data_IF_214372026647
#
_entry.id   IF_214372026647
#
_cell.length_a   1.000
_cell.length_b   1.000
_cell.length_c   1.000
_cell.angle_alpha   90.00
_cell.angle_beta   90.00
_cell.angle_gamma   90.00
#
_symmetry.space_group_name_H-M   'P 1'
#
loop_
_entity.id
_entity.type
_entity.pdbx_description
1 polymer ?
#
# COMPACT_ATOMS: atom_id res chain seq x y z
N UNK A 1 16.04 14.88 4.58
CA UNK A 1 15.45 14.61 4.57
C UNK A 1 14.58 14.76 4.75
N UNK A 2 14.60 14.73 5.11
CA UNK A 2 14.31 14.91 5.20
C UNK A 2 12.87 14.62 5.08
N UNK A 3 13.37 14.49 4.81
CA UNK A 3 12.02 14.56 4.86
C UNK A 3 10.93 13.67 5.49
N UNK A 4 10.22 14.28 5.52
CA UNK A 4 9.09 13.73 6.44
C UNK A 4 7.85 12.80 5.57
N UNK A 5 8.06 11.58 5.89
CA UNK A 5 7.06 10.90 5.02
C UNK A 5 6.02 11.36 5.12
N UNK A 6 4.92 11.80 5.78
CA UNK A 6 3.89 11.63 5.75
C UNK A 6 3.23 12.68 4.79
N UNK A 7 4.03 13.68 4.52
CA UNK A 7 3.89 14.97 3.41
C UNK A 7 3.88 14.28 2.15
N UNK A 8 4.10 13.24 1.61
CA UNK A 8 3.94 12.36 0.40
C UNK A 8 3.15 13.11 -0.15
N UNK A 9 1.66 12.22 -0.39
CA UNK A 9 1.02 12.49 -0.71
C UNK A 9 -0.15 13.77 -0.23
N UNK A 10 -0.31 14.21 -1.31
CA UNK A 10 -1.71 14.97 -1.22
C UNK A 10 -2.93 14.30 -1.21
N UNK A 11 -4.19 15.14 -0.95
CA UNK A 11 -5.61 14.51 -0.80
C UNK A 11 -5.85 13.82 -2.20
N UNK A 12 -5.16 14.49 -3.39
CA UNK A 12 -5.76 13.72 -4.30
C UNK A 12 -4.93 12.14 -4.49
N UNK A 13 -3.86 12.33 -4.35
CA UNK A 13 -2.96 11.03 -4.34
C UNK A 13 -3.63 9.72 -3.00
N UNK A 14 -3.89 10.22 -2.20
CA UNK A 14 -4.25 9.28 -1.51
C UNK A 14 -5.66 8.66 -2.05
N UNK A 15 -6.46 10.01 -1.88
CA UNK A 15 -7.79 9.49 -2.62
C UNK A 15 -7.84 8.05 -3.49
N UNK A 16 -6.82 8.35 -4.73
CA UNK A 16 -6.47 7.80 -6.11
C UNK A 16 -5.98 6.23 -5.80
N UNK A 17 -5.26 6.51 -4.14
CA UNK A 17 -4.30 5.17 -4.04
C UNK A 17 -5.29 4.68 -3.18
N UNK A 18 -6.30 5.07 -2.54
CA UNK A 18 -7.20 4.24 -1.47
C UNK A 18 -7.89 3.58 -2.71
N UNK A 19 -8.40 4.29 -3.77
CA UNK A 19 -9.55 3.73 -4.87
C UNK A 19 -8.82 2.52 -5.56
N UNK A 20 -7.53 2.74 -5.51
CA UNK A 20 -7.36 1.64 -6.68
C UNK A 20 -6.61 0.21 -5.18
N UNK A 21 -6.71 0.59 -4.39
CA UNK A 21 -6.97 -0.34 -3.29
C UNK A 21 -7.90 -0.89 -2.56
N UNK A 22 -8.69 -0.56 -3.07
CA UNK A 22 -10.40 -0.69 -2.76
C UNK A 22 -10.62 -2.17 -3.92
N UNK A 23 -9.95 -2.41 -5.10
CA UNK A 23 -10.10 -3.02 -6.37
C UNK A 23 -9.86 -4.33 -5.47
N UNK A 24 -8.81 -4.66 -4.53
CA UNK A 24 -8.63 -5.54 -3.78
C UNK A 24 -9.21 -5.84 -2.23
N UNK A 25 -9.18 -7.35 -2.18
CA UNK A 25 -9.71 -8.07 -0.70
C UNK A 25 -9.04 -7.27 0.58
N UNK A 26 -8.69 -5.80 0.64
CA UNK A 26 -8.32 -5.04 1.97
C UNK A 26 -9.35 -4.76 2.66
N UNK A 27 -8.97 -5.02 4.29
CA UNK A 27 -9.74 -4.61 5.65
C UNK A 27 -9.35 -2.77 5.34
N UNK A 28 -10.22 -2.38 6.07
CA UNK A 28 -9.95 -0.75 5.87
C UNK A 28 -8.80 -0.68 6.23
N UNK A 29 -8.33 -1.01 7.95
CA UNK A 29 -7.50 -0.92 8.85
C UNK A 29 -6.24 -1.43 7.86
N UNK A 30 -6.04 -2.36 6.96
CA UNK A 30 -4.65 -2.96 6.33
C UNK A 30 -4.23 -1.38 4.91
N UNK A 31 -5.64 -1.19 4.68
CA UNK A 31 -5.54 -0.10 3.43
C UNK A 31 -4.91 1.37 4.15
N UNK A 32 -5.26 1.35 5.51
CA UNK A 32 -4.75 2.51 5.72
C UNK A 32 -3.30 2.51 6.25
N UNK A 33 -2.70 1.48 6.63
CA UNK A 33 -1.80 0.77 7.20
C UNK A 33 -0.43 1.05 5.55
N UNK A 34 -1.27 0.65 4.84
CA UNK A 34 -0.42 0.51 3.85
C UNK A 34 -0.26 2.11 3.29
N UNK A 35 -1.39 3.33 3.08
CA UNK A 35 -1.37 4.66 2.49
C UNK A 35 0.13 4.95 3.39
N UNK A 36 -0.21 4.64 4.82
CA UNK A 36 0.55 5.51 5.94
C UNK A 36 2.04 5.09 5.94
N UNK A 37 2.46 4.11 5.53
CA UNK A 37 3.68 3.38 5.71
C UNK A 37 4.51 3.41 4.18
N UNK A 38 3.32 3.30 3.38
CA UNK A 38 3.85 3.04 1.64
C UNK A 38 4.75 1.98 1.40
N UNK A 39 4.55 0.51 1.94
CA UNK A 39 5.66 -0.13 1.88
C UNK A 39 6.38 -0.77 0.44
N UNK A 40 7.48 -0.51 0.24
CA UNK A 40 8.50 -0.54 -0.72
C UNK A 40 8.99 -2.14 -1.21
N UNK A 41 8.82 -2.65 -0.50
CA UNK A 41 9.17 -4.08 -0.62
C UNK A 41 7.99 -4.83 -0.02
N UNK A 42 8.81 -6.06 -0.66
CA UNK A 42 7.83 -7.96 -0.24
C UNK A 42 7.91 -7.46 1.27
N UNK A 43 8.77 -7.52 1.88
CA UNK A 43 8.98 -7.99 3.26
C UNK A 43 7.78 -7.36 4.26
N UNK A 44 7.94 -5.71 3.43
CA UNK A 44 7.77 -4.85 4.35
C UNK A 44 6.27 -4.43 4.32
N UNK A 45 5.49 -5.46 3.21
CA UNK A 45 4.21 -5.38 2.95
C UNK A 45 3.50 -6.41 3.69
N UNK A 46 4.39 -7.55 3.74
CA UNK A 46 3.97 -8.83 4.50
C UNK A 46 4.11 -8.24 5.89
N UNK A 47 4.43 -7.50 6.77
CA UNK A 47 4.61 -6.89 8.03
C UNK A 47 3.38 -5.93 7.97
N UNK A 48 2.85 -5.32 6.97
CA UNK A 48 1.55 -4.64 7.06
C UNK A 48 0.50 -5.64 6.60
N UNK A 49 0.42 -6.20 6.37
CA UNK A 49 -0.98 -7.22 5.88
C UNK A 49 -0.59 -8.59 6.33
N UNK A 50 -1.73 -9.10 7.51
CA UNK A 50 -1.34 -10.46 7.94
C UNK A 50 -1.70 -11.31 6.58
N UNK A 51 -1.13 -12.36 6.55
CA UNK A 51 -1.34 -13.67 5.71
C UNK A 51 -1.26 -13.24 4.31
N UNK A 52 -0.65 -12.25 4.32
CA UNK A 52 -0.36 -11.55 2.62
C UNK A 52 -0.28 -12.69 1.92
N UNK A 53 0.72 -13.36 1.93
CA UNK A 53 0.89 -14.72 0.88
C UNK A 53 -0.32 -15.68 0.90
N UNK A 54 -1.25 -15.79 1.87
CA UNK A 54 -2.10 -16.87 2.03
C UNK A 54 -3.41 -16.20 1.58
N UNK A 55 -3.59 -14.61 1.61
CA UNK A 55 -5.11 -13.80 1.12
C UNK A 55 -4.99 -13.06 -0.35
N UNK A 56 -3.52 -13.06 -0.90
CA UNK A 56 -3.27 -12.58 -2.03
C UNK A 56 -1.94 -13.41 -3.07
N UNK A 57 -2.61 -13.61 -4.60
CA UNK A 57 -1.38 -14.03 -4.92
C UNK A 57 -0.61 -13.30 -5.49
N UNK A 58 0.92 -13.92 -5.99
CA UNK A 58 1.94 -13.08 -6.45
C UNK A 58 1.76 -12.14 -7.33
N UNK A 59 1.15 -12.33 -8.21
CA UNK A 59 0.19 -11.33 -9.15
C UNK A 59 -0.58 -10.11 -8.31
N UNK A 60 -1.06 -9.86 -7.26
CA UNK A 60 -1.80 -9.36 -6.35
C UNK A 60 -0.70 -8.52 -5.80
N UNK A 61 0.02 -9.36 -5.03
CA UNK A 61 1.06 -8.52 -4.05
C UNK A 61 1.76 -7.27 -4.69
N UNK A 62 2.18 -7.95 -6.08
CA UNK A 62 3.33 -7.65 -7.04
C UNK A 62 2.82 -5.75 -7.80
N UNK A 63 1.06 -6.09 -7.84
CA UNK A 63 0.16 -5.11 -8.24
C UNK A 63 0.00 -4.18 -6.95
N UNK A 64 -0.31 -4.55 -5.72
CA UNK A 64 0.14 -3.57 -4.59
C UNK A 64 1.46 -2.69 -4.42
N UNK A 65 2.82 -3.43 -4.83
CA UNK A 65 3.60 -2.66 -4.65
C UNK A 65 3.83 -1.80 -5.59
N UNK A 66 3.42 -2.11 -7.01
CA UNK A 66 3.61 -1.39 -8.64
C UNK A 66 2.47 -0.01 -8.48
N UNK A 67 1.58 -0.09 -7.51
CA UNK A 67 0.72 0.67 -7.11
C UNK A 67 1.29 1.47 -6.14
N UNK A 68 1.89 1.62 -5.39
CA UNK A 68 2.83 2.15 -3.92
C UNK A 68 3.40 2.72 -4.81
N UNK A 69 4.94 2.15 -5.63
CA UNK A 69 5.84 2.83 -6.00
C UNK A 69 5.46 3.85 -6.87
N UNK A 70 4.12 4.16 -8.01
CA UNK A 70 4.04 5.67 -8.64
C UNK A 70 3.89 6.24 -6.77
N UNK A 71 3.78 6.02 -6.17
CA UNK A 71 3.53 7.35 -4.90
C UNK A 71 4.68 7.50 -4.72
N UNK A 72 5.67 6.74 -4.76
CA UNK A 72 6.97 6.92 -4.08
C UNK A 72 8.23 8.09 -4.16
#
# INVERSE_FOLDING_TARGET
TQKSPLSRLNDDQFSDLVRKLNSLALFKAEKLQIVNQLPSSMVHLYSVVEECDSRFTSEQIEQILSIIKDYL
#
